data_IF_790080073715
#
_entry.id   IF_790080073715
#
_cell.length_a   1.000
_cell.length_b   1.000
_cell.length_c   1.000
_cell.angle_alpha   90.00
_cell.angle_beta   90.00
_cell.angle_gamma   90.00
#
_symmetry.space_group_name_H-M   'P 1'
#
loop_
_entity.id
_entity.type
_entity.pdbx_description
1 polymer ?
#
# COMPACT_ATOMS: atom_id res chain seq x y z
N UNK A 1 -0.88 -19.29 -18.15
CA UNK A 1 -0.55 -19.08 -19.34
C UNK A 1 0.16 -19.86 -19.90
N UNK A 2 -0.44 -20.41 -21.11
CA UNK A 2 0.06 -21.57 -21.54
C UNK A 2 -0.23 -21.88 -22.97
N UNK A 3 0.51 -22.03 -23.48
CA UNK A 3 0.68 -22.16 -24.86
C UNK A 3 1.03 -23.44 -25.18
N UNK A 4 0.05 -23.67 -26.81
CA UNK A 4 0.43 -23.82 -27.54
C UNK A 4 -0.29 -23.71 -28.95
N UNK A 5 0.78 -24.09 -29.81
CA UNK A 5 0.62 -24.47 -31.35
C UNK A 5 -0.10 -22.92 -32.21
N UNK A 6 0.60 -22.22 -32.55
CA UNK A 6 0.05 -20.67 -33.43
C UNK A 6 -0.82 -19.94 -32.78
N UNK A 7 -0.16 -19.16 -31.64
CA UNK A 7 -0.36 -17.98 -30.70
C UNK A 7 -0.59 -18.42 -29.25
N UNK A 8 -0.16 -17.36 -28.61
CA UNK A 8 0.28 -17.32 -27.44
C UNK A 8 -1.56 -17.85 -26.27
N UNK A 9 -2.24 -18.85 -26.14
CA UNK A 9 -3.24 -19.15 -25.26
C UNK A 9 -2.97 -18.71 -23.63
N UNK A 10 -4.13 -17.94 -23.35
CA UNK A 10 -4.11 -17.90 -21.93
C UNK A 10 -4.74 -19.18 -20.95
N UNK A 11 -4.01 -19.70 -20.69
CA UNK A 11 -4.75 -20.98 -20.06
C UNK A 11 -5.03 -21.02 -18.55
N UNK A 12 -4.49 -20.26 -17.87
CA UNK A 12 -4.68 -20.12 -16.87
C UNK A 12 -4.57 -18.12 -16.17
N UNK A 13 -6.00 -17.45 -16.03
CA UNK A 13 -5.66 -16.36 -15.34
C UNK A 13 -6.57 -16.11 -13.67
N UNK A 14 -5.45 -16.07 -12.83
CA UNK A 14 -6.00 -16.24 -11.22
C UNK A 14 -6.10 -14.42 -11.18
N UNK A 15 -7.53 -14.24 -10.72
CA UNK A 15 -8.15 -12.92 -10.51
C UNK A 15 -7.60 -12.77 -8.76
N UNK A 16 -6.94 -11.18 -8.47
CA UNK A 16 -6.97 -11.01 -7.42
C UNK A 16 -7.34 -9.49 -7.39
N UNK A 17 -7.55 -9.03 -6.52
CA UNK A 17 -8.10 -7.11 -5.98
C UNK A 17 -6.67 -6.79 -6.08
N UNK A 18 -6.60 -5.78 -7.13
CA UNK A 18 -5.40 -5.04 -7.82
C UNK A 18 -4.34 -4.86 -6.31
N UNK A 19 -4.86 -4.37 -5.24
CA UNK A 19 -4.39 -3.86 -3.97
C UNK A 19 -3.29 -4.52 -3.35
N UNK A 20 -3.87 -6.42 -3.78
CA UNK A 20 -3.11 -7.37 -2.95
C UNK A 20 -2.41 -7.45 -4.58
N UNK A 21 -2.74 -7.83 -5.41
CA UNK A 21 -1.92 -7.84 -7.02
C UNK A 21 -0.52 -7.36 -7.61
N UNK A 22 -0.74 -6.14 -6.55
CA UNK A 22 0.62 -5.04 -7.23
C UNK A 22 1.89 -5.82 -5.82
N UNK A 23 1.40 -6.48 -4.98
CA UNK A 23 2.42 -7.10 -3.91
C UNK A 23 2.69 -8.09 -4.78
N UNK A 24 1.37 -9.32 -4.63
CA UNK A 24 2.03 -11.15 -5.07
C UNK A 24 2.21 -11.17 -6.64
N UNK A 25 1.94 -10.89 -7.57
CA UNK A 25 2.14 -10.28 -8.66
C UNK A 25 2.91 -9.40 -9.08
N UNK A 26 3.66 -8.64 -8.30
CA UNK A 26 5.00 -7.26 -8.92
C UNK A 26 5.78 -8.45 -9.41
N UNK A 27 6.99 -7.88 -10.73
CA UNK A 27 7.59 -8.60 -11.39
C UNK A 27 8.66 -8.51 -9.94
N UNK A 28 9.59 -10.03 -10.64
CA UNK A 28 10.28 -10.97 -9.73
C UNK A 28 9.93 -12.01 -8.54
N UNK A 29 8.78 -11.52 -8.26
CA UNK A 29 7.79 -12.85 -7.32
C UNK A 29 7.83 -13.81 -8.66
N UNK A 30 7.98 -15.30 -7.15
CA UNK A 30 7.39 -16.16 -7.46
C UNK A 30 5.73 -16.55 -7.61
N UNK A 31 5.23 -16.65 -8.38
CA UNK A 31 3.25 -17.55 -8.35
C UNK A 31 3.49 -18.79 -8.13
N UNK A 32 2.54 -19.44 -7.64
CA UNK A 32 2.16 -20.83 -8.02
C UNK A 32 0.61 -20.69 -8.26
N UNK A 33 0.28 -21.53 -9.44
CA UNK A 33 -1.23 -21.64 -9.70
C UNK A 33 -1.01 -23.25 -9.90
N UNK A 34 -1.79 -23.76 -9.53
CA UNK A 34 -1.61 -25.28 -10.11
C UNK A 34 -0.95 -26.37 -9.95
N UNK A 35 -0.10 -26.06 -8.67
CA UNK A 35 1.46 -27.13 -8.37
C UNK A 35 2.28 -26.16 -9.31
N UNK A 36 2.38 -25.12 -10.60
CA UNK A 36 3.80 -25.01 -11.09
C UNK A 36 4.26 -23.45 -10.37
N UNK A 37 5.08 -23.11 -10.86
CA UNK A 37 5.52 -22.03 -10.55
C UNK A 37 6.05 -21.11 -11.31
N UNK A 38 5.70 -20.39 -11.31
CA UNK A 38 6.05 -19.01 -12.20
C UNK A 38 6.36 -17.50 -11.97
N UNK A 39 7.56 -17.36 -12.50
CA UNK A 39 8.23 -16.10 -12.01
C UNK A 39 7.99 -14.99 -13.12
N UNK A 40 7.17 -13.82 -12.07
CA UNK A 40 6.39 -12.65 -12.73
C UNK A 40 7.54 -12.07 -13.57
N UNK A 41 7.52 -11.29 -14.38
CA UNK A 41 8.32 -10.51 -15.15
C UNK A 41 7.61 -9.47 -15.93
N UNK A 42 6.30 -8.93 -16.31
CA UNK A 42 5.80 -9.00 -17.27
C UNK A 42 4.73 -7.78 -16.90
N UNK A 43 4.31 -6.55 -17.22
CA UNK A 43 3.10 -5.93 -17.42
C UNK A 43 2.20 -6.52 -18.38
N UNK A 44 0.69 -6.74 -18.36
CA UNK A 44 -0.23 -7.66 -19.02
C UNK A 44 -0.95 -6.79 -19.25
N UNK A 45 -1.19 -6.29 -20.83
CA UNK A 45 -2.27 -5.20 -21.06
C UNK A 45 -3.12 -5.93 -22.44
N UNK A 46 -4.65 -6.11 -22.20
CA UNK A 46 -5.65 -7.02 -22.88
C UNK A 46 -5.63 -6.36 -23.90
N UNK A 47 -5.23 -4.58 -24.62
CA UNK A 47 -5.67 -3.75 -25.42
C UNK A 47 -3.64 -4.06 -26.33
N UNK A 48 -3.54 -4.91 -27.16
CA UNK A 48 -2.81 -5.07 -28.13
C UNK A 48 -3.00 -3.74 -29.33
N UNK A 49 -1.98 -3.31 -29.56
CA UNK A 49 -1.91 -2.50 -30.60
C UNK A 49 -0.87 -2.68 -31.82
N UNK A 50 -1.33 -2.81 -33.35
CA UNK A 50 -0.23 -3.02 -33.82
C UNK A 50 -0.26 -1.76 -34.40
N UNK A 51 1.51 -1.35 -34.19
CA UNK A 51 1.67 -0.43 -34.99
C UNK A 51 2.34 -0.75 -36.65
N UNK A 52 2.78 1.04 -37.10
CA UNK A 52 2.93 0.54 -38.46
C UNK A 52 4.35 -0.16 -38.88
N UNK A 53 4.88 -0.72 -37.96
CA UNK A 53 6.57 -1.59 -37.97
C UNK A 53 5.98 -2.93 -37.95
N UNK A 54 4.39 -3.09 -37.45
CA UNK A 54 3.94 -4.38 -37.83
C UNK A 54 4.40 -5.31 -36.83
N UNK A 55 5.02 -4.59 -35.59
CA UNK A 55 5.21 -4.90 -34.30
C UNK A 55 4.49 -4.61 -33.04
N UNK A 56 3.83 -5.68 -32.41
CA UNK A 56 3.16 -5.61 -31.02
C UNK A 56 3.74 -5.20 -29.69
N UNK A 57 3.08 -3.66 -29.54
CA UNK A 57 3.71 -3.37 -28.33
C UNK A 57 2.75 -3.50 -27.60
N UNK A 58 2.50 -4.68 -26.61
CA UNK A 58 1.25 -4.90 -25.34
C UNK A 58 1.53 -3.34 -24.41
N UNK A 59 2.48 -3.33 -23.99
CA UNK A 59 2.75 -2.21 -22.77
C UNK A 59 2.09 -1.20 -23.38
N UNK A 60 1.99 -0.39 -24.67
CA UNK A 60 1.48 0.84 -25.02
C UNK A 60 0.83 1.35 -24.28
N UNK A 61 -0.15 1.01 -24.29
CA UNK A 61 -1.51 1.55 -23.91
C UNK A 61 -1.52 2.15 -22.69
N UNK A 62 -0.73 1.57 -21.83
CA UNK A 62 -0.64 2.29 -20.16
C UNK A 62 0.08 3.34 -20.57
N UNK A 63 1.32 3.92 -21.54
CA UNK A 63 1.88 4.64 -21.62
C UNK A 63 2.05 5.79 -22.67
N UNK A 64 0.83 5.38 -22.96
CA UNK A 64 -0.21 6.25 -24.68
C UNK A 64 -1.36 6.43 -24.57
N UNK A 65 -1.88 6.01 -23.01
CA UNK A 65 -3.38 6.56 -22.95
C UNK A 65 -3.70 8.41 -22.77
N UNK A 66 -4.23 8.69 -23.36
CA UNK A 66 -4.52 10.63 -23.51
C UNK A 66 -5.23 10.50 -21.80
N UNK A 67 -6.01 9.60 -21.49
CA UNK A 67 -6.65 9.86 -20.18
C UNK A 67 -5.69 9.96 -19.09
N UNK A 68 -4.11 9.73 -19.00
CA UNK A 68 -3.14 9.08 -18.11
C UNK A 68 -3.83 7.65 -16.92
N UNK A 69 -5.08 7.10 -17.05
CA UNK A 69 -5.58 6.44 -16.77
C UNK A 69 -4.85 5.24 -15.79
N UNK A 70 -3.80 4.77 -16.43
CA UNK A 70 -3.30 3.39 -16.40
C UNK A 70 -1.54 4.40 -15.90
N UNK A 71 -0.93 5.26 -16.35
CA UNK A 71 0.28 5.94 -16.22
C UNK A 71 0.70 7.43 -15.50
N UNK A 72 0.70 7.83 -14.70
CA UNK A 72 0.35 8.80 -13.61
C UNK A 72 1.46 8.96 -12.93
N UNK A 73 1.47 10.65 -13.25
CA UNK A 73 2.86 11.67 -12.30
C UNK A 73 2.11 11.05 -10.53
N UNK A 74 2.83 10.80 -10.09
CA UNK A 74 2.70 10.48 -9.11
C UNK A 74 3.71 11.61 -7.95
N UNK A 75 3.05 12.29 -6.93
CA UNK A 75 4.15 13.55 -6.04
C UNK A 75 3.44 13.00 -4.60
N UNK A 76 5.05 13.05 -3.90
CA UNK A 76 5.52 12.54 -2.69
C UNK A 76 6.05 13.93 -1.67
N UNK A 77 5.94 13.31 -0.64
CA UNK A 77 7.21 14.17 -0.06
C UNK A 77 8.00 13.62 0.44
N UNK A 78 9.36 14.13 0.63
CA UNK A 78 11.16 13.62 0.32
C UNK A 78 11.14 13.99 1.84
N UNK A 79 10.54 14.01 2.92
CA UNK A 79 10.74 14.33 4.07
C UNK A 79 10.23 13.21 5.10
N UNK A 80 11.53 12.42 5.55
CA UNK A 80 11.45 11.38 6.44
C UNK A 80 10.45 11.29 7.02
N UNK A 81 10.10 12.30 7.93
CA UNK A 81 9.16 12.22 8.83
C UNK A 81 7.42 12.13 8.39
N UNK A 82 7.56 12.82 6.83
CA UNK A 82 6.10 12.89 6.24
C UNK A 82 5.81 12.13 5.43
N UNK A 83 4.97 11.01 5.20
CA UNK A 83 4.62 9.88 4.42
C UNK A 83 3.28 10.76 3.52
N UNK A 84 3.27 11.99 2.98
CA UNK A 84 2.30 12.34 2.13
C UNK A 84 2.80 11.92 0.77
N UNK A 85 1.97 11.69 -0.07
CA UNK A 85 2.31 11.06 -1.58
C UNK A 85 0.25 11.41 -1.77
N UNK A 86 0.15 12.19 -3.55
CA UNK A 86 -0.85 12.46 -4.05
C UNK A 86 -0.58 12.50 -6.07
N UNK A 87 -1.74 12.38 -6.46
CA UNK A 87 -1.60 12.46 -8.29
C UNK A 87 -1.72 14.08 -8.61
N UNK A 88 -2.13 14.94 -7.98
CA UNK A 88 -1.80 16.67 -8.34
C UNK A 88 -0.36 16.72 -7.60
N UNK A 89 0.05 18.00 -8.62
CA UNK A 89 1.23 18.59 -8.12
C UNK A 89 1.04 20.06 -7.29
N UNK A 90 1.56 19.52 -6.12
CA UNK A 90 1.87 20.47 -4.48
C UNK A 90 2.99 21.34 -4.60
N UNK A 91 2.90 22.46 -4.56
CA UNK A 91 4.23 23.64 -5.01
C UNK A 91 4.59 22.96 -2.89
N UNK A 92 4.22 23.25 -2.04
CA UNK A 92 4.44 22.54 -0.71
C UNK A 92 3.55 21.17 -0.44
N UNK A 93 4.33 20.72 0.67
CA UNK A 93 3.35 19.25 1.14
C UNK A 93 2.44 19.81 1.77
N UNK A 94 1.43 19.27 1.77
CA UNK A 94 0.13 19.82 2.22
C UNK A 94 0.24 19.34 3.37
N UNK A 95 0.75 18.43 4.48
CA UNK A 95 0.71 17.63 5.65
C UNK A 95 2.06 18.33 6.74
N UNK A 96 3.30 18.92 5.76
CA UNK A 96 4.36 19.06 6.67
C UNK A 96 4.38 20.52 6.12
N UNK A 97 3.88 21.26 5.30
CA UNK A 97 3.98 22.51 4.62
C UNK A 97 5.40 22.75 4.01
N UNK A 98 6.84 22.11 4.17
CA UNK A 98 7.59 21.85 3.45
C UNK A 98 7.74 21.88 2.20
N UNK A 99 9.04 22.52 1.30
CA UNK A 99 9.05 22.07 -0.25
C UNK A 99 9.92 21.38 -0.75
N UNK A 100 9.31 20.12 0.07
CA UNK A 100 10.27 18.96 -0.01
C UNK A 100 9.58 18.21 -1.09
N UNK A 101 8.69 17.94 -2.22
CA UNK A 101 7.94 17.48 -3.03
C UNK A 101 8.71 16.75 -4.15
N UNK A 102 8.87 15.59 -4.35
CA UNK A 102 9.49 15.14 -5.51
C UNK A 102 8.51 14.57 -6.58
N UNK A 103 8.71 13.86 -7.43
CA UNK A 103 7.82 13.24 -8.76
C UNK A 103 8.30 12.39 -8.77
N UNK A 104 7.30 11.19 -9.15
CA UNK A 104 7.94 9.58 -9.88
C UNK A 104 6.84 9.38 -10.50
N UNK A 105 6.77 7.95 -11.54
CA UNK A 105 5.80 7.54 -12.09
C UNK A 105 5.24 6.72 -11.62
N UNK A 106 3.84 6.59 -11.78
CA UNK A 106 3.15 5.24 -11.09
C UNK A 106 2.53 4.74 -12.03
N UNK A 107 2.92 3.40 -12.63
CA UNK A 107 1.86 2.69 -13.48
C UNK A 107 0.74 1.75 -12.57
N UNK A 108 -0.34 1.34 -12.99
CA UNK A 108 -1.57 0.84 -12.55
C UNK A 108 -1.31 -0.08 -13.35
N UNK A 109 -1.23 -1.37 -13.39
CA UNK A 109 -1.10 -2.97 -13.80
C UNK A 109 -2.25 -3.13 -14.34
N UNK A 110 -2.81 -3.54 -15.64
CA UNK A 110 -3.91 -4.58 -15.78
C UNK A 110 -3.72 -5.39 -15.60
N UNK A 111 -2.64 -6.46 -15.19
CA UNK A 111 -2.64 -7.46 -14.88
C UNK A 111 -0.86 -7.39 -15.21
N UNK A 112 -0.26 -9.65 -14.65
CA UNK A 112 1.44 -9.61 -14.75
C UNK A 112 0.94 -10.82 -15.54
N UNK A 113 2.20 -10.86 -16.18
CA UNK A 113 2.97 -12.21 -16.81
C UNK A 113 4.19 -12.82 -16.59
N UNK A 114 4.20 -14.58 -16.40
CA UNK A 114 5.22 -14.85 -16.30
C UNK A 114 6.31 -14.54 -17.02
N UNK A 115 7.69 -14.66 -16.87
CA UNK A 115 9.17 -14.20 -17.94
C UNK A 115 8.91 -15.05 -18.97
N UNK A 116 9.33 -14.46 -19.97
CA UNK A 116 8.63 -15.50 -21.19
C UNK A 116 7.23 -16.34 -21.46
N UNK A 117 6.54 -16.00 -20.56
CA UNK A 117 5.20 -16.77 -20.49
C UNK A 117 5.28 -18.30 -20.18
N UNK A 118 6.71 -18.79 -19.61
CA UNK A 118 6.69 -20.47 -19.44
C UNK A 118 7.01 -20.56 -17.79
N UNK A 119 6.77 -21.65 -17.75
CA UNK A 119 6.66 -21.91 -15.94
C UNK A 119 8.59 -21.74 -15.93
N UNK A 120 8.49 -21.13 -14.28
CA UNK A 120 9.73 -21.19 -13.78
C UNK A 120 10.39 -22.59 -13.06
N UNK A 121 11.94 -22.96 -13.72
CA UNK A 121 12.50 -24.09 -13.49
C UNK A 121 13.12 -23.67 -11.95
N UNK A 122 12.83 -25.26 -11.37
CA UNK A 122 13.45 -24.84 -9.37
C UNK A 122 14.95 -24.50 -9.43
N UNK A 123 16.04 -24.38 -10.19
CA UNK A 123 17.22 -23.74 -10.02
C UNK A 123 17.18 -22.14 -10.14
N UNK A 124 16.08 -21.80 -10.53
CA UNK A 124 16.15 -20.18 -11.49
C UNK A 124 14.60 -19.49 -10.27
N UNK A 125 14.39 -20.08 -9.01
CA UNK A 125 13.32 -19.71 -8.11
C UNK A 125 13.87 -19.05 -6.90
N UNK A 126 14.93 -18.16 -7.14
CA UNK A 126 14.91 -16.48 -6.45
C UNK A 126 14.39 -16.02 -6.30
N UNK A 127 13.54 -15.25 -5.40
CA UNK A 127 12.45 -14.44 -5.46
C UNK A 127 12.77 -13.23 -4.57
N UNK A 128 12.52 -11.83 -5.17
CA UNK A 128 12.41 -11.15 -4.70
C UNK A 128 11.02 -10.47 -3.89
N UNK A 129 11.56 -10.03 -2.70
CA UNK A 129 10.17 -9.94 -1.74
C UNK A 129 9.77 -8.48 -1.83
N UNK A 130 8.59 -8.12 -2.72
CA UNK A 130 8.24 -6.64 -2.56
C UNK A 130 6.84 -6.67 -2.33
N UNK A 131 6.54 -5.89 -1.31
CA UNK A 131 5.51 -5.35 -0.72
C UNK A 131 4.75 -3.95 -1.16
N UNK A 132 3.28 -3.95 -1.56
CA UNK A 132 2.68 -2.90 -0.97
C UNK A 132 2.44 -1.80 -0.01
N UNK A 133 3.14 -0.56 0.16
CA UNK A 133 2.90 0.11 1.38
C UNK A 133 1.71 0.09 1.73
N UNK A 134 1.53 0.62 2.84
CA UNK A 134 -0.09 0.86 3.74
C UNK A 134 -0.86 2.05 2.21
N UNK A 135 -1.86 1.91 2.06
CA UNK A 135 -2.47 2.39 1.41
C UNK A 135 -2.37 3.98 2.57
N UNK A 136 -2.19 4.98 1.18
CA UNK A 136 -2.07 6.88 1.68
C UNK A 136 -3.02 7.35 1.19
N UNK A 137 -4.19 8.00 1.90
CA UNK A 137 -4.58 9.17 1.49
C UNK A 137 -4.14 10.78 1.33
N UNK A 138 -4.56 11.51 0.14
CA UNK A 138 -3.63 12.63 -0.28
C UNK A 138 -3.96 13.96 0.61
N UNK A 139 -5.62 13.93 0.80
CA UNK A 139 -5.99 15.39 1.25
C UNK A 139 -6.55 15.00 2.85
N UNK A 140 -5.96 16.42 3.43
CA UNK A 140 -6.18 16.51 4.68
C UNK A 140 -7.10 16.89 5.32
N UNK A 141 -7.57 16.88 6.27
CA UNK A 141 -9.47 16.85 7.12
C UNK A 141 -9.20 18.49 7.11
N UNK A 142 -9.99 19.20 6.66
CA UNK A 142 -10.30 20.29 7.06
C UNK A 142 -11.00 21.00 8.80
N UNK A 143 -10.49 21.68 9.91
CA UNK A 143 -10.80 21.58 10.95
C UNK A 143 -12.33 21.85 11.08
N UNK A 144 -13.26 21.90 10.37
CA UNK A 144 -14.67 22.16 10.23
C UNK A 144 -15.55 20.42 10.04
N UNK A 145 -14.36 19.82 9.33
CA UNK A 145 -14.82 18.17 9.41
C UNK A 145 -14.56 17.45 10.30
N UNK A 146 -13.62 17.86 11.53
CA UNK A 146 -13.62 17.10 12.44
C UNK A 146 -14.28 17.09 14.10
N UNK A 147 -14.66 15.45 13.95
CA UNK A 147 -15.56 15.11 14.85
C UNK A 147 -14.81 15.28 16.66
N UNK A 148 -15.03 15.49 17.91
CA UNK A 148 -14.68 15.24 18.41
C UNK A 148 -15.42 14.13 19.30
N UNK A 149 -14.95 13.60 20.40
CA UNK A 149 -15.28 11.94 20.86
C UNK A 149 -15.26 12.46 22.00
N UNK A 150 -16.23 12.00 22.85
CA UNK A 150 -16.78 12.30 24.00
C UNK A 150 -15.69 11.22 24.86
N UNK A 151 -15.21 12.08 26.14
CA UNK A 151 -14.30 11.37 27.02
C UNK A 151 -12.57 10.82 26.37
N UNK A 152 -12.34 11.60 25.35
CA UNK A 152 -10.97 11.69 24.97
C UNK A 152 -10.98 13.16 24.57
N UNK A 153 -9.39 13.34 24.87
CA UNK A 153 -8.66 14.47 24.88
C UNK A 153 -8.49 14.77 23.59
N UNK A 154 -7.44 14.12 23.02
CA UNK A 154 -6.34 14.11 22.27
C UNK A 154 -6.94 12.97 21.15
N UNK A 155 -8.06 12.93 20.95
CA UNK A 155 -8.72 12.28 19.65
C UNK A 155 -9.85 12.90 18.69
N UNK A 156 -9.83 12.97 18.13
CA UNK A 156 -10.61 13.43 16.87
C UNK A 156 -10.61 12.86 15.60
N UNK A 157 -11.88 12.63 15.11
CA UNK A 157 -12.12 12.00 13.93
C UNK A 157 -13.10 12.65 12.79
N UNK A 158 -12.55 12.31 11.64
CA UNK A 158 -13.44 12.96 10.59
C UNK A 158 -13.81 11.53 9.32
N UNK A 159 -15.64 11.56 9.26
CA UNK A 159 -16.06 10.73 8.24
C UNK A 159 -15.97 11.34 6.84
N UNK A 160 -15.15 10.65 5.68
CA UNK A 160 -14.84 10.60 4.49
C UNK A 160 -15.51 9.76 3.80
N UNK A 161 -16.97 10.46 2.62
CA UNK A 161 -16.97 9.69 1.60
C UNK A 161 -16.44 9.63 0.31
N UNK A 162 -15.91 8.51 -0.52
CA UNK A 162 -15.53 8.56 -1.80
C UNK A 162 -14.67 9.13 -1.78
N UNK A 163 -13.32 8.81 -1.05
CA UNK A 163 -12.33 9.23 -0.66
C UNK A 163 -11.08 8.92 -1.48
N UNK A 164 -9.78 9.18 -2.20
CA UNK A 164 -9.38 8.64 -3.25
C UNK A 164 -7.61 8.07 -1.97
N UNK A 165 -7.73 7.08 -2.19
CA UNK A 165 -6.66 6.14 -1.80
C UNK A 165 -5.49 5.44 -2.79
N UNK A 166 -4.59 5.92 -2.66
CA UNK A 166 -3.50 5.26 -3.36
C UNK A 166 -2.39 4.24 -2.54
N UNK A 167 -2.51 3.05 -2.75
CA UNK A 167 -1.60 2.19 -2.71
C UNK A 167 -0.50 1.70 -3.62
N UNK A 168 0.71 1.96 -3.13
CA UNK A 168 2.31 1.87 -4.00
C UNK A 168 2.86 0.31 -3.73
N UNK A 169 3.38 0.00 -4.57
CA UNK A 169 4.98 -0.90 -4.51
C UNK A 169 5.88 -0.41 -4.80
N UNK A 170 6.96 0.31 -4.83
CA UNK A 170 7.63 1.14 -4.86
C UNK A 170 9.35 0.03 -5.14
N UNK A 171 9.05 -0.89 -5.14
CA UNK A 171 10.23 -2.21 -5.25
C UNK A 171 11.30 -2.20 -4.22
N UNK A 172 11.99 -2.99 -4.49
CA UNK A 172 13.00 -3.27 -3.64
C UNK A 172 14.13 -2.14 -3.56
N UNK A 173 13.45 -2.08 -1.53
CA UNK A 173 14.65 -0.48 -1.31
C UNK A 173 14.54 0.31 -2.19
N UNK A 174 12.62 0.51 -2.18
CA UNK A 174 12.31 2.20 -3.05
C UNK A 174 12.91 2.47 -4.55
N UNK A 175 13.90 1.37 -4.97
CA UNK A 175 14.11 1.45 -6.57
C UNK A 175 13.08 1.25 -7.53
N UNK A 176 12.22 1.05 -7.35
CA UNK A 176 10.86 0.78 -8.22
C UNK A 176 10.69 -0.15 -8.99
N UNK A 177 10.78 0.02 -10.55
CA UNK A 177 10.26 -1.41 -11.22
C UNK A 177 10.95 -1.19 -12.42
N UNK A 178 11.87 -1.15 -13.57
CA UNK A 178 12.31 -0.87 -15.06
C UNK A 178 11.30 -1.49 -15.97
N UNK A 179 10.26 -0.72 -16.44
CA UNK A 179 9.24 -1.65 -17.38
C UNK A 179 9.60 -0.91 -18.70
N UNK A 180 9.81 -1.73 -19.66
CA UNK A 180 9.75 -1.44 -21.30
C UNK A 180 8.57 -1.53 -21.60
N UNK A 181 8.22 -0.07 -22.55
CA UNK A 181 6.74 0.50 -22.68
C UNK A 181 6.43 -0.63 -24.00
N UNK A 182 7.36 -0.85 -24.37
CA UNK A 182 7.31 -1.75 -25.91
C UNK A 182 6.64 -3.02 -25.26
N UNK A 183 7.52 -3.58 -24.93
CA UNK A 183 6.69 -5.59 -24.74
C UNK A 183 5.95 -5.59 -23.35
N UNK A 184 6.35 -5.03 -22.03
CA UNK A 184 5.75 -5.02 -21.40
C UNK A 184 6.62 -5.81 -20.15
N UNK A 185 7.89 -5.63 -20.38
CA UNK A 185 8.76 -6.63 -20.26
C UNK A 185 9.01 -5.94 -18.61
N UNK A 186 9.31 -6.41 -17.06
CA UNK A 186 9.22 -5.91 -16.02
C UNK A 186 10.42 -6.40 -15.27
N UNK A 187 10.87 -6.05 -14.71
CA UNK A 187 11.97 -6.51 -12.56
C UNK A 187 11.94 -5.46 -12.08
N UNK A 188 12.31 -5.97 -10.99
CA UNK A 188 12.44 -5.23 -9.50
C UNK A 188 13.78 -4.91 -9.67
N UNK A 189 13.56 -3.16 -9.14
CA UNK A 189 14.79 -2.33 -9.17
C UNK A 189 14.93 -1.95 -10.10
N UNK A 190 15.99 -1.60 -10.47
CA UNK A 190 17.15 -0.68 -11.24
C UNK A 190 18.03 -1.27 -11.92
N UNK A 191 17.79 -2.29 -12.38
CA UNK A 191 18.84 -3.06 -12.90
C UNK A 191 18.46 -3.07 -14.61
N UNK A 192 19.07 -2.98 -15.56
CA UNK A 192 18.84 -2.85 -16.94
C UNK A 192 19.49 -4.54 -17.31
N UNK A 193 20.59 -4.70 -16.91
CA UNK A 193 21.06 -5.90 -17.26
C UNK A 193 19.91 -7.26 -17.30
N UNK A 194 19.16 -7.12 -16.24
CA UNK A 194 18.28 -8.10 -15.05
C UNK A 194 17.14 -8.25 -16.74
N UNK A 195 16.37 -6.55 -17.18
CA UNK A 195 16.05 -6.32 -18.15
C UNK A 195 16.03 -6.88 -19.45
N UNK A 196 17.09 -6.99 -19.58
CA UNK A 196 17.65 -7.49 -20.80
C UNK A 196 17.91 -8.70 -21.38
N UNK A 197 17.81 -9.18 -20.09
CA UNK A 197 17.75 -10.97 -20.11
C UNK A 197 16.18 -11.66 -20.45
N UNK A 198 15.17 -10.87 -20.36
CA UNK A 198 13.92 -11.01 -20.83
C UNK A 198 13.51 -10.43 -22.51
N UNK A 199 14.15 -11.71 -23.34
CA UNK A 199 14.29 -11.48 -24.75
C UNK A 199 12.92 -11.46 -25.54
N UNK A 200 11.80 -12.48 -24.85
CA UNK A 200 10.82 -12.38 -25.95
C UNK A 200 9.30 -11.60 -24.94
N UNK A 201 8.63 -10.68 -26.02
CA UNK A 201 7.24 -10.47 -25.72
C UNK A 201 6.73 -10.97 -24.73
N UNK A 202 6.22 -11.17 -23.33
CA UNK A 202 5.74 -12.24 -22.47
C UNK A 202 4.48 -12.85 -22.71
N UNK A 203 3.35 -11.87 -23.50
CA UNK A 203 1.96 -12.19 -24.32
C UNK A 203 2.11 -13.21 -25.68
N UNK A 204 3.83 -12.95 -26.09
CA UNK A 204 3.41 -13.88 -27.27
C UNK A 204 5.04 -14.45 -27.24
N UNK A 205 5.30 -15.49 -26.35
CA UNK A 205 6.45 -16.19 -26.41
C UNK A 205 6.84 -17.17 -27.47
N UNK A 206 5.72 -17.09 -28.45
CA UNK A 206 5.82 -17.91 -29.95
C UNK A 206 6.64 -16.25 -30.88
N UNK A 207 6.43 -15.49 -30.52
CA UNK A 207 6.68 -14.40 -31.31
C UNK A 207 8.07 -14.26 -31.98
N UNK A 208 8.28 -13.87 -33.48
CA UNK A 208 9.24 -14.23 -34.36
C UNK A 208 9.99 -13.10 -33.66
N UNK A 209 10.24 -11.88 -33.36
CA UNK A 209 10.74 -10.85 -33.03
C UNK A 209 11.48 -10.70 -31.62
N UNK A 210 12.30 -10.54 -30.86
CA UNK A 210 13.17 -10.44 -29.84
C UNK A 210 12.71 -8.89 -29.54
N UNK A 211 12.29 -7.62 -28.13
CA UNK A 211 12.56 -7.21 -27.61
C UNK A 211 13.90 -6.80 -27.30
N UNK A 212 14.79 -5.84 -27.78
CA UNK A 212 15.73 -5.35 -27.36
C UNK A 212 15.80 -4.19 -26.16
N UNK A 213 14.73 -3.94 -25.97
CA UNK A 213 14.46 -2.58 -24.47
C UNK A 213 15.07 -1.71 -25.16
N UNK A 214 15.22 -1.34 -26.22
CA UNK A 214 15.54 -0.06 -26.62
C UNK A 214 15.82 1.17 -24.95
N UNK A 215 17.10 1.88 -24.79
CA UNK A 215 16.85 2.88 -23.61
C UNK A 215 15.84 4.03 -23.88
N UNK A 216 15.50 4.40 -25.02
CA UNK A 216 14.32 5.22 -25.20
C UNK A 216 12.58 4.61 -24.63
N UNK A 217 12.66 3.40 -24.44
CA UNK A 217 11.69 2.49 -24.30
C UNK A 217 11.48 1.73 -22.85
N UNK A 218 12.27 2.18 -22.05
CA UNK A 218 12.54 1.47 -20.68
C UNK A 218 12.72 2.97 -19.96
N UNK A 219 11.38 2.59 -18.70
CA UNK A 219 11.12 3.58 -17.67
C UNK A 219 11.12 3.28 -16.31
N UNK A 220 11.41 3.54 -15.60
CA UNK A 220 11.59 3.22 -13.82
C UNK A 220 10.26 3.98 -13.28
N UNK A 221 9.42 2.87 -12.35
CA UNK A 221 8.19 3.28 -12.45
C UNK A 221 7.88 2.70 -10.76
N UNK A 222 6.85 3.35 -10.34
CA UNK A 222 6.13 2.82 -9.20
C UNK A 222 5.27 1.76 -9.28
N UNK A 223 4.89 0.98 -9.06
CA UNK A 223 3.45 0.28 -9.17
C UNK A 223 2.71 0.11 -8.21
N UNK A 224 1.48 1.05 -8.81
CA UNK A 224 0.17 1.16 -7.83
C UNK A 224 -1.19 1.32 -8.20
N UNK A 225 -2.53 1.75 -7.36
CA UNK A 225 -3.54 1.97 -7.60
C UNK A 225 -3.84 2.93 -6.99
N UNK A 226 -4.79 3.67 -7.36
CA UNK A 226 -5.49 4.54 -7.02
C UNK A 226 -6.95 4.29 -7.01
N UNK A 227 -7.99 4.04 -6.21
CA UNK A 227 -9.64 4.05 -5.90
C UNK A 227 -10.07 4.77 -4.81
N UNK A 228 -11.18 4.61 -5.04
CA UNK A 228 -12.03 5.61 -4.24
C UNK A 228 -12.73 4.80 -3.50
N UNK A 229 -12.97 5.25 -1.74
CA UNK A 229 -13.94 4.12 -1.13
C UNK A 229 -14.62 5.21 0.20
N UNK A 230 -15.02 4.55 1.04
CA UNK A 230 -15.46 5.23 1.91
C UNK A 230 -14.68 5.01 3.60
N UNK A 231 -14.07 6.21 4.12
CA UNK A 231 -13.46 5.84 5.23
C UNK A 231 -13.64 6.62 6.28
N UNK A 232 -12.91 6.68 7.08
CA UNK A 232 -12.84 7.12 8.87
C UNK A 232 -11.43 7.54 8.74
N UNK A 233 -10.80 8.55 9.10
CA UNK A 233 -9.63 9.17 10.10
C UNK A 233 -10.24 9.49 11.21
N UNK A 234 -9.08 8.77 12.19
CA UNK A 234 -8.70 9.22 13.73
C UNK A 234 -7.45 9.68 13.65
N UNK A 235 -8.11 11.10 14.43
CA UNK A 235 -6.72 12.22 14.32
C UNK A 235 -6.04 11.99 16.11
N UNK A 236 -4.71 11.30 16.11
CA UNK A 236 -4.70 11.48 17.83
C UNK A 236 -3.01 12.52 17.52
N UNK A 237 -3.46 13.60 18.48
CA UNK A 237 -2.76 14.67 18.82
C UNK A 237 -1.49 14.80 20.05
N UNK A 238 -0.27 14.45 19.42
CA UNK A 238 1.09 14.61 20.21
C UNK A 238 1.51 15.67 20.23
N UNK A 239 2.31 15.83 21.76
CA UNK A 239 3.61 16.70 21.97
C UNK A 239 4.74 16.30 21.29
N UNK A 240 4.89 16.78 20.02
CA UNK A 240 6.75 16.27 19.61
C UNK A 240 7.54 16.46 20.27
N UNK A 241 7.41 16.83 21.77
CA UNK A 241 8.47 17.54 22.39
C UNK A 241 8.94 16.21 23.32
N UNK A 242 7.95 15.44 23.78
CA UNK A 242 7.94 14.45 24.68
C UNK A 242 8.10 12.89 23.65
N UNK A 243 7.88 12.84 22.35
CA UNK A 243 7.73 11.66 21.68
C UNK A 243 8.56 11.91 20.33
N UNK A 244 9.38 10.96 20.17
CA UNK A 244 10.27 10.46 18.66
C UNK A 244 9.21 10.49 17.88
N UNK A 245 8.61 11.34 16.79
CA UNK A 245 7.97 11.32 15.88
C UNK A 245 8.65 11.47 14.36
N UNK A 246 10.15 10.72 14.32
CA UNK A 246 11.10 10.53 13.26
C UNK A 246 10.22 9.24 12.78
N UNK A 247 10.34 9.05 11.18
CA UNK A 247 10.66 7.45 10.62
C UNK A 247 11.37 6.45 11.68
N UNK A 248 12.27 6.75 12.24
CA UNK A 248 13.00 5.84 13.41
C UNK A 248 12.20 6.14 14.49
N UNK A 249 11.26 6.60 15.08
CA UNK A 249 10.70 6.25 16.26
C UNK A 249 9.87 5.49 16.56
N UNK A 250 10.69 3.78 17.33
CA UNK A 250 10.56 2.67 17.44
C UNK A 250 8.88 2.72 18.19
N UNK A 251 8.43 3.26 19.09
CA UNK A 251 7.30 3.19 20.10
C UNK A 251 5.88 3.98 19.21
N UNK A 252 6.46 4.61 18.44
CA UNK A 252 5.25 5.96 17.93
C UNK A 252 4.69 4.62 16.77
N UNK A 253 5.76 4.21 15.66
CA UNK A 253 5.75 3.34 14.64
C UNK A 253 4.51 1.71 15.48
N UNK A 254 5.48 1.09 16.43
CA UNK A 254 4.81 0.41 17.02
C UNK A 254 2.96 0.98 17.23
N UNK A 255 3.09 1.51 18.14
CA UNK A 255 1.69 2.10 18.77
C UNK A 255 0.49 2.37 17.58
N UNK A 256 1.03 3.47 16.28
CA UNK A 256 0.14 3.46 15.54
C UNK A 256 -0.07 2.26 14.75
N UNK A 257 0.53 1.16 14.36
CA UNK A 257 0.19 0.13 13.41
C UNK A 257 -0.65 -0.71 14.56
N UNK A 258 -0.06 -0.66 15.71
CA UNK A 258 -1.04 -1.62 16.48
C UNK A 258 -2.34 -1.03 16.28
N UNK A 259 -2.54 -0.14 16.82
CA UNK A 259 -3.90 0.72 16.85
C UNK A 259 -4.81 0.48 15.69
N UNK A 260 -4.32 0.28 14.56
CA UNK A 260 -4.90 0.03 13.19
C UNK A 260 -5.44 -0.77 12.93
N UNK A 261 -4.55 -1.91 13.34
CA UNK A 261 -5.03 -3.75 13.58
C UNK A 261 -5.55 -3.70 14.34
N UNK A 262 -5.77 -3.64 15.78
CA UNK A 262 -7.29 -3.69 16.61
C UNK A 262 -7.97 -2.51 16.16
N UNK A 263 -8.37 -1.52 15.55
CA UNK A 263 -9.45 -0.84 15.18
C UNK A 263 -10.30 -1.68 14.68
N UNK A 264 -9.51 -2.31 13.35
CA UNK A 264 -9.72 -2.89 12.04
C UNK A 264 -10.50 -4.62 12.92
N UNK A 265 -10.14 -4.91 13.16
CA UNK A 265 -10.26 -5.87 14.53
C UNK A 265 -11.81 -5.90 14.92
N UNK A 266 -11.60 -4.72 16.21
CA UNK A 266 -12.86 -4.00 16.96
C UNK A 266 -14.11 -3.64 16.01
N UNK A 267 -13.31 -2.89 14.58
CA UNK A 267 -14.83 -2.73 14.00
C UNK A 267 -15.36 -3.40 13.13
N UNK A 268 -14.72 -4.74 12.76
CA UNK A 268 -15.32 -6.33 12.24
C UNK A 268 -15.99 -6.84 13.73
N UNK A 269 -15.87 -6.92 14.67
CA UNK A 269 -16.45 -7.03 15.43
C UNK A 269 -17.78 -6.37 15.76
N UNK A 270 -17.65 -4.83 16.00
CA UNK A 270 -18.66 -3.79 16.02
C UNK A 270 -19.50 -4.07 14.99
N UNK A 271 -19.61 -4.65 13.72
CA UNK A 271 -20.51 -4.77 12.83
C UNK A 271 -20.74 -5.94 12.58
N UNK A 272 -20.31 -6.77 13.06
CA UNK A 272 -20.49 -8.47 13.16
C UNK A 272 -20.11 -8.46 11.29
N UNK A 273 -19.46 -8.04 10.82
CA UNK A 273 -19.19 -8.41 9.69
C UNK A 273 -17.79 -9.13 9.30
N UNK A 274 -17.58 -9.75 7.74
CA UNK A 274 -16.05 -10.69 7.92
C UNK A 274 -14.95 -9.91 7.92
N UNK A 275 -13.42 -10.48 8.44
CA UNK A 275 -12.63 -10.50 8.60
C UNK A 275 -12.63 -9.88 7.25
N UNK A 276 -11.84 -8.76 6.32
CA UNK A 276 -11.21 -8.37 5.45
C UNK A 276 -12.31 -7.14 4.53
N UNK A 277 -13.35 -6.86 5.27
CA UNK A 277 -14.22 -6.17 4.43
C UNK A 277 -13.98 -4.76 5.05
N UNK A 278 -13.45 -4.27 6.11
CA UNK A 278 -12.36 -3.58 6.29
C UNK A 278 -11.37 -3.37 6.77
N UNK A 279 -10.65 -2.76 6.15
CA UNK A 279 -8.84 -2.28 6.58
C UNK A 279 -8.39 -1.11 6.84
N UNK A 280 -6.92 -1.30 7.64
CA UNK A 280 -6.82 0.40 8.32
C UNK A 280 -5.35 0.46 7.55
N UNK A 281 -4.97 1.56 8.32
CA UNK A 281 -3.34 1.85 7.83
C UNK A 281 -3.18 3.17 9.05
N UNK A 282 -2.53 3.00 9.31
CA UNK A 282 -1.73 4.44 10.01
C UNK A 282 -0.53 5.28 9.39
N UNK A 283 -0.59 6.78 9.60
CA UNK A 283 0.43 7.67 9.15
C UNK A 283 0.92 8.43 10.16
N UNK A 284 2.21 9.04 10.01
CA UNK A 284 2.68 9.82 10.67
C UNK A 284 2.86 11.67 10.18
N UNK A 285 2.02 12.80 11.05
CA UNK A 285 2.50 14.15 10.17
C UNK A 285 2.99 14.73 11.66
N UNK A 286 3.69 15.80 11.25
CA UNK A 286 4.78 16.65 11.59
C UNK A 286 4.15 18.23 11.59
N UNK A 287 3.89 19.10 12.95
CA UNK A 287 3.66 20.12 12.41
C UNK A 287 4.53 21.15 13.39
N UNK A 288 5.81 21.97 12.85
CA UNK A 288 7.06 22.27 12.89
C UNK A 288 6.55 23.70 14.05
N UNK A 289 5.53 24.51 13.11
CA UNK A 289 5.25 25.90 13.97
C UNK A 289 4.72 25.35 15.36
N UNK A 290 3.72 24.53 15.28
CA UNK A 290 2.82 23.93 16.54
C UNK A 290 3.87 23.15 17.20
N UNK A 291 4.80 22.32 17.38
CA UNK A 291 5.73 21.31 18.09
C UNK A 291 4.43 20.43 18.24
N UNK A 292 3.87 20.12 17.12
CA UNK A 292 2.63 18.71 17.32
C UNK A 292 3.05 17.48 16.44
N UNK A 293 2.78 16.38 16.94
CA UNK A 293 2.83 15.10 16.13
C UNK A 293 1.17 15.07 15.63
N UNK A 294 1.28 14.20 14.76
CA UNK A 294 -0.17 13.55 14.87
C UNK A 294 0.09 12.19 14.22
N UNK A 295 -0.87 11.00 15.25
CA UNK A 295 -0.79 9.62 14.55
C UNK A 295 -2.44 9.96 14.09
N UNK A 296 -2.34 9.73 12.34
CA UNK A 296 -3.88 9.43 11.95
C UNK A 296 -3.94 7.99 11.87
N UNK A 297 -4.83 7.32 12.42
CA UNK A 297 -5.43 6.12 12.26
C UNK A 297 -6.07 6.23 10.98
N UNK A 298 -6.34 5.25 10.16
CA UNK A 298 -7.48 5.24 9.30
C UNK A 298 -7.98 4.03 8.66
N UNK A 299 -9.02 3.77 9.10
CA UNK A 299 -10.15 2.73 8.42
C UNK A 299 -10.62 2.87 7.32
N UNK A 300 -10.63 2.17 6.13
CA UNK A 300 -11.48 2.17 5.09
C UNK A 300 -12.68 0.90 4.40
N UNK A 301 -13.27 0.97 3.85
CA UNK A 301 -14.05 -0.19 3.47
C UNK A 301 -13.35 -0.77 2.05
N UNK A 302 -13.09 -2.34 2.07
CA UNK A 302 -12.79 -3.05 1.34
C UNK A 302 -12.66 -3.00 0.02
N UNK A 303 -14.31 -2.72 -0.38
CA UNK A 303 -14.86 -2.64 -1.45
C UNK A 303 -14.33 -0.90 -2.59
N UNK A 304 -14.46 -0.89 -3.28
CA UNK A 304 -14.27 0.04 -4.00
C UNK A 304 -15.58 0.74 -4.54
N UNK A 305 -15.86 2.19 -4.02
CA UNK A 305 -16.93 3.16 -4.22
C UNK A 305 -17.62 2.66 -2.59
N UNK A 306 -17.03 2.20 -1.22
CA UNK A 306 -17.54 2.32 -0.29
C UNK A 306 -18.56 1.04 -0.01
N UNK A 307 -18.55 -0.04 1.07
CA UNK A 307 -19.93 -0.27 1.29
C UNK A 307 -20.56 0.39 3.27
N UNK A 308 -20.24 1.71 3.14
CA UNK A 308 -20.39 2.20 4.63
C UNK A 308 -20.33 1.86 5.69
N UNK A 309 -19.23 0.97 6.02
CA UNK A 309 -19.01 0.16 7.39
C UNK A 309 -18.08 1.44 8.13
N UNK A 310 -17.21 1.84 6.93
CA UNK A 310 -16.70 2.66 8.03
C UNK A 310 -17.35 4.28 8.17
N UNK A 311 -18.53 4.58 7.43
CA UNK A 311 -19.53 5.36 7.78
C UNK A 311 -20.58 4.98 9.25
N UNK A 312 -20.47 3.49 9.42
CA UNK A 312 -21.24 3.09 10.44
C UNK A 312 -20.41 3.34 12.10
N UNK A 313 -19.14 3.17 11.53
CA UNK A 313 -18.05 2.96 12.95
C UNK A 313 -17.68 4.26 13.31
N UNK A 314 -17.75 5.86 12.04
CA UNK A 314 -17.55 7.06 12.69
C UNK A 314 -18.57 7.15 13.55
N UNK A 315 -20.28 6.97 13.20
CA UNK A 315 -21.18 7.15 14.10
C UNK A 315 -21.27 6.69 15.76
N UNK A 316 -20.11 5.38 15.84
CA UNK A 316 -20.09 4.50 17.26
C UNK A 316 -18.70 4.78 17.57
N UNK A 317 -17.80 5.83 17.12
CA UNK A 317 -16.56 6.23 17.92
C UNK A 317 -16.30 5.85 19.03
N UNK A 318 -17.17 6.22 19.63
CA UNK A 318 -16.94 5.80 21.24
C UNK A 318 -16.96 4.07 21.65
N UNK A 319 -17.86 3.59 20.91
CA UNK A 319 -17.87 2.19 21.30
C UNK A 319 -16.89 1.41 20.21
N UNK A 320 -16.29 2.08 19.82
CA UNK A 320 -15.19 1.13 18.84
C UNK A 320 -13.79 1.32 19.21
N UNK A 321 -13.84 2.50 20.07
CA UNK A 321 -12.36 2.46 21.01
C UNK A 321 -13.08 1.84 22.07
N UNK A 322 -14.15 1.53 22.64
CA UNK A 322 -14.32 0.51 23.62
C UNK A 322 -13.72 -0.67 23.42
N UNK A 323 -14.34 -1.37 22.04
CA UNK A 323 -14.11 -2.92 21.67
C UNK A 323 -12.40 -2.58 21.22
N UNK A 324 -11.82 -1.65 20.69
CA UNK A 324 -10.54 -1.40 20.24
C UNK A 324 -9.64 -1.66 21.85
N UNK A 325 -9.98 -1.24 23.07
CA UNK A 325 -9.61 -1.11 24.34
C UNK A 325 -9.21 -2.48 24.91
N UNK A 326 -10.47 -3.44 24.69
CA UNK A 326 -10.50 -4.75 25.12
C UNK A 326 -10.22 -5.64 23.77
N UNK A 327 -9.90 -5.30 22.68
CA UNK A 327 -9.13 -6.28 21.93
C UNK A 327 -7.39 -6.04 22.36
N UNK A 328 -6.88 -4.82 22.68
CA UNK A 328 -5.78 -4.86 23.17
C UNK A 328 -5.27 -5.20 24.38
N UNK A 329 -6.00 -5.37 25.79
CA UNK A 329 -6.37 -5.98 26.38
C UNK A 329 -6.40 -7.16 27.15
N UNK A 330 -7.16 -7.66 26.48
CA UNK A 330 -7.71 -9.58 26.47
C UNK A 330 -6.76 -9.94 25.38
N UNK A 331 -5.52 -10.97 26.17
CA UNK A 331 -4.80 -12.15 24.85
C UNK A 331 -5.38 -13.24 25.62
N UNK A 332 -6.05 -14.48 24.86
CA UNK A 332 -5.96 -15.46 25.76
C UNK A 332 -4.73 -16.27 26.38
N UNK A 333 -3.90 -16.09 25.16
CA UNK A 333 -2.67 -17.13 25.35
C UNK A 333 -1.49 -15.69 26.43
N UNK A 334 -1.65 -15.13 26.75
CA UNK A 334 -1.20 -13.67 27.87
C UNK A 334 0.33 -13.71 27.22
N UNK A 335 0.33 -13.31 26.29
CA UNK A 335 1.80 -13.10 24.98
C UNK A 335 1.70 -11.72 25.75
N UNK A 336 3.59 -10.82 25.37
CA UNK A 336 4.16 -9.78 25.64
C UNK A 336 4.37 -8.85 24.91
N UNK A 337 3.46 -8.69 23.92
CA UNK A 337 3.30 -8.21 22.52
C UNK A 337 1.76 -8.50 21.84
N UNK A 338 2.27 -8.71 20.61
CA UNK A 338 0.98 -9.79 19.92
C UNK A 338 1.45 -11.24 19.48
N UNK A 339 0.07 -12.06 19.50
CA UNK A 339 0.17 -13.34 18.84
C UNK A 339 -1.09 -13.72 17.77
N UNK A 340 -1.14 -14.94 17.44
CA UNK A 340 -2.13 -15.12 17.05
C UNK A 340 -3.67 -15.54 17.36
N UNK A 341 -3.23 -15.44 18.69
CA UNK A 341 -4.66 -15.50 19.34
C UNK A 341 -5.17 -13.89 19.75
N UNK A 342 -4.36 -12.83 19.21
CA UNK A 342 -4.91 -11.39 19.73
C UNK A 342 -5.21 -10.53 18.15
N UNK A 343 -3.87 -10.27 17.67
CA UNK A 343 -3.65 -9.35 16.67
C UNK A 343 -3.37 -9.65 15.41
N UNK A 344 -2.14 -11.07 15.35
CA UNK A 344 -1.61 -11.62 14.47
C UNK A 344 -2.54 -12.12 13.51
N UNK A 345 -2.24 -12.36 12.49
CA UNK A 345 -3.05 -12.99 11.26
C UNK A 345 -2.46 -13.38 9.79
N UNK A 346 -2.88 -13.79 8.96
CA UNK A 346 -2.28 -14.06 7.83
C UNK A 346 -2.15 -13.25 7.20
N UNK A 347 -3.32 -11.97 6.57
CA UNK A 347 -3.12 -11.06 6.28
C UNK A 347 -2.18 -10.01 6.55
N UNK A 348 -1.35 -9.89 7.89
CA UNK A 348 -0.91 -8.70 8.63
C UNK A 348 0.67 -9.72 8.81
N UNK A 349 0.77 -10.12 8.04
CA UNK A 349 2.48 -11.03 8.37
C UNK A 349 3.56 -10.05 8.28
N UNK A 350 3.86 -8.88 7.41
CA UNK A 350 4.83 -8.10 7.19
C UNK A 350 4.62 -7.52 8.42
N UNK A 351 3.76 -6.88 9.23
CA UNK A 351 4.17 -6.17 10.37
C UNK A 351 3.93 -6.69 11.80
N UNK A 352 4.23 -8.26 11.14
CA UNK A 352 4.11 -9.11 13.03
C UNK A 352 5.32 -8.35 13.86
N UNK A 353 6.35 -8.28 13.29
CA UNK A 353 7.38 -7.67 14.40
C UNK A 353 6.98 -5.88 14.95
N UNK A 354 6.02 -5.57 14.18
CA UNK A 354 5.68 -3.98 15.10
C UNK A 354 4.78 -4.27 15.59
N UNK A 355 4.25 -5.14 15.65
CA UNK A 355 2.44 -5.12 16.77
C UNK A 355 2.90 -5.76 18.44
N UNK A 356 2.58 -4.38 19.02
CA UNK A 356 2.58 -4.25 20.58
C UNK A 356 1.16 -3.43 20.86
N UNK A 357 0.72 -4.54 21.88
CA UNK A 357 -0.76 -4.00 22.50
C UNK A 357 -0.64 -3.58 23.25
N UNK A 358 0.37 -3.24 23.94
CA UNK A 358 1.06 -2.38 25.38
C UNK A 358 1.14 -0.88 24.90
N UNK A 359 2.12 -0.95 23.45
CA UNK A 359 2.53 0.63 23.27
C UNK A 359 1.21 1.35 22.19
N UNK A 360 0.27 0.31 21.74
CA UNK A 360 -1.38 0.41 21.41
C UNK A 360 -2.07 0.94 22.49
N UNK A 361 -1.80 0.54 23.66
CA UNK A 361 -2.64 0.77 24.93
C UNK A 361 -2.51 2.08 25.51
N UNK A 362 -1.38 2.32 25.72
CA UNK A 362 -0.67 3.25 26.11
C UNK A 362 -0.75 4.48 25.14
N UNK A 363 -0.36 4.47 23.87
CA UNK A 363 -1.67 5.21 22.54
C UNK A 363 -2.97 5.65 23.30
N UNK A 364 -3.56 4.99 22.84
CA UNK A 364 -5.15 5.14 23.89
C UNK A 364 -5.27 5.59 24.90
N UNK A 365 -4.57 5.38 26.07
CA UNK A 365 -4.71 6.25 27.48
C UNK A 365 -3.75 7.61 26.98
N UNK A 366 -2.94 8.18 26.65
CA UNK A 366 -3.04 9.32 26.37
C UNK A 366 -3.58 9.93 25.53
N UNK A 367 -4.75 9.04 24.90
CA UNK A 367 -5.76 9.82 24.16
C UNK A 367 -7.43 10.23 24.90
N UNK A 368 -7.44 9.72 26.03
CA UNK A 368 -8.17 9.89 27.22
C UNK A 368 -7.77 10.92 28.14
N UNK A 369 -6.31 10.60 29.10
CA UNK A 369 -5.89 11.10 29.98
C UNK A 369 -5.18 12.19 29.99
N UNK A 370 -4.10 12.19 28.69
CA UNK A 370 -2.93 13.15 28.67
C UNK A 370 -1.97 12.01 29.61
N UNK A 371 -2.02 10.99 29.75
CA UNK A 371 -0.54 9.99 30.23
C UNK A 371 -0.10 9.84 29.12
N UNK A 372 1.40 9.85 29.77
CA UNK A 372 2.22 8.98 28.32
C UNK A 372 2.91 8.06 29.42
N UNK A 373 3.84 6.67 28.96
CA UNK A 373 4.71 6.01 30.00
C UNK A 373 5.92 6.87 30.40
N UNK A 374 6.62 6.39 31.34
CA UNK A 374 7.87 6.99 31.78
C UNK A 374 8.84 6.22 31.03
N UNK A 375 8.34 5.03 29.76
CA UNK A 375 9.82 4.81 29.29
C UNK A 375 9.46 5.32 27.82
N UNK A 376 8.86 6.24 27.59
CA UNK A 376 8.92 6.98 26.08
C UNK A 376 9.88 8.50 26.25
N UNK A 377 10.68 8.20 27.40
CA UNK A 377 11.57 9.23 27.92
C UNK A 377 13.21 8.88 27.38
N UNK A 378 13.10 7.28 26.61
CA UNK A 378 14.33 6.77 26.59
C UNK A 378 14.18 6.75 24.78
N UNK A 379 12.91 6.83 24.16
CA UNK A 379 12.79 7.03 22.77
C UNK A 379 13.21 8.74 21.94
N UNK A 380 13.40 9.39 23.13
CA UNK A 380 14.00 10.88 22.75
C UNK A 380 15.22 10.75 21.90
#
# INVERSE_FOLDING_TARGET
YVEKERGAKIDQKPERALDIAVSEYAPGRLVVINKITYKSGGIYSFHSKFRPDGQEHPARPYFESKSREYFKDLYYCNDAACNWMGLEIQSKCPFCGKETIRSQNMLKPWGFAPINGIKTREAEAEAEMTYAEEPCYSITPRENEMGTVEGFVHLRYSKRADDPLIILNKGPKSAGFMVCKDCGAAVPGDDEALLRKIGKPYMRPSAYYNCHHPAGSVVNTYLGNQFRTDMVVYEITLDARRVNVSSDGFWIRRAGQTLAEAMTLAGGRLLDIEFNEIKSGYRLRYAEEDLKAYVDVFLFDSLSSGAGYCSALAERTRELMGETRKVLEHCSAGCDSACHECLMHYWNQRVHGLLDRFAALELLKWCESSELPPELAYDR
#
